data_IF_990190399717
#
_entry.id   IF_990190399717
#
_cell.length_a   1.000
_cell.length_b   1.000
_cell.length_c   1.000
_cell.angle_alpha   90.00
_cell.angle_beta   90.00
_cell.angle_gamma   90.00
#
_symmetry.space_group_name_H-M   'P 1'
#
loop_
_entity.id
_entity.type
_entity.pdbx_description
1 polymer ?
#
# COMPACT_ATOMS: atom_id res chain seq x y z
N UNK A 1 8.86 -17.14 -17.81
CA UNK A 1 7.94 -16.59 -17.89
C UNK A 1 7.67 -16.16 -16.96
N UNK A 2 7.61 -14.61 -16.96
CA UNK A 2 7.77 -13.74 -14.92
C UNK A 2 6.21 -13.97 -14.67
N UNK A 3 6.08 -14.74 -13.58
CA UNK A 3 4.81 -14.40 -12.39
C UNK A 3 4.44 -13.01 -11.49
N UNK A 4 2.93 -12.26 -11.56
CA UNK A 4 2.87 -11.38 -10.91
C UNK A 4 1.33 -11.70 -10.28
N UNK A 5 1.78 -11.73 -8.77
CA UNK A 5 0.55 -11.59 -7.77
C UNK A 5 0.34 -9.88 -7.86
N UNK A 6 -0.81 -9.70 -7.56
CA UNK A 6 -1.93 -8.48 -7.41
C UNK A 6 -2.41 -8.62 -6.01
N UNK A 7 -2.91 -7.70 -4.99
CA UNK A 7 -3.88 -7.42 -4.48
C UNK A 7 -4.25 -5.80 -4.23
N UNK A 8 -4.92 -5.49 -3.58
CA UNK A 8 -5.52 -4.12 -3.58
C UNK A 8 -6.33 -3.66 -1.63
N UNK A 9 -6.56 -3.29 -1.11
CA UNK A 9 -7.51 -2.95 -0.31
C UNK A 9 -8.78 -2.05 -0.38
N UNK A 10 -8.77 -1.44 -1.81
CA UNK A 10 -10.73 -0.42 -2.43
C UNK A 10 -11.42 -2.14 -2.96
N UNK A 11 -11.19 -3.21 -2.65
CA UNK A 11 -11.62 -4.33 -2.80
C UNK A 11 -11.54 -5.03 -4.18
N UNK A 12 -11.95 -6.11 -4.71
CA UNK A 12 -11.72 -6.92 -5.89
C UNK A 12 -12.15 -6.14 -7.31
N UNK A 13 -13.05 -5.35 -6.93
CA UNK A 13 -13.87 -4.73 -7.83
C UNK A 13 -13.33 -3.13 -8.09
N UNK A 14 -12.65 -2.99 -7.41
CA UNK A 14 -12.18 -1.47 -7.75
C UNK A 14 -11.45 -1.13 -9.33
N UNK A 15 -11.69 0.36 -9.17
CA UNK A 15 -11.33 0.48 -10.69
C UNK A 15 -9.85 0.24 -11.60
N UNK A 16 -9.28 1.22 -10.09
CA UNK A 16 -7.75 1.14 -9.85
C UNK A 16 -7.22 -0.50 -10.26
N UNK A 17 -7.99 -1.30 -9.26
CA UNK A 17 -7.24 -2.61 -9.82
C UNK A 17 -7.72 -3.16 -11.15
N UNK A 18 -8.89 -2.97 -11.57
CA UNK A 18 -8.79 -3.24 -13.48
C UNK A 18 -8.52 -2.35 -14.26
N UNK A 19 -8.05 -1.53 -13.88
CA UNK A 19 -7.26 -0.78 -15.02
C UNK A 19 -5.65 -1.41 -15.07
N UNK A 20 -5.56 -1.52 -13.59
CA UNK A 20 -3.63 -2.13 -13.58
C UNK A 20 -3.86 -3.34 -13.83
N UNK A 21 -4.56 -4.36 -13.91
CA UNK A 21 -5.10 -5.90 -14.25
C UNK A 21 -4.89 -5.56 -16.07
N UNK A 22 -5.51 -5.01 -16.82
CA UNK A 22 -5.60 -4.74 -18.47
C UNK A 22 -4.90 -4.36 -19.01
N UNK A 23 -3.70 -3.09 -17.66
CA UNK A 23 -2.90 -2.67 -18.68
C UNK A 23 -1.58 -4.11 -18.51
N UNK A 24 -1.55 -4.50 -17.53
CA UNK A 24 -0.40 -5.38 -16.81
C UNK A 24 -0.50 -6.63 -18.24
N UNK A 25 -1.91 -7.25 -18.12
CA UNK A 25 -2.41 -8.11 -19.53
C UNK A 25 -1.86 -7.70 -20.68
N UNK A 26 -2.32 -6.97 -21.24
CA UNK A 26 -1.70 -6.09 -22.60
C UNK A 26 -0.24 -6.36 -22.99
N UNK A 27 0.63 -5.06 -21.54
CA UNK A 27 2.06 -5.12 -22.05
C UNK A 27 3.01 -5.82 -21.67
N UNK A 28 2.87 -7.19 -21.14
CA UNK A 28 3.58 -7.96 -20.01
C UNK A 28 2.84 -9.60 -20.58
N UNK A 29 4.34 -10.30 -21.15
CA UNK A 29 3.91 -11.66 -21.14
C UNK A 29 4.45 -12.71 -19.84
N UNK A 30 3.46 -11.68 -18.62
CA UNK A 30 3.85 -12.66 -17.47
C UNK A 30 2.22 -13.26 -17.34
N UNK A 31 2.47 -14.28 -16.39
CA UNK A 31 1.24 -15.02 -15.32
C UNK A 31 0.14 -14.12 -14.28
N UNK A 32 -0.02 -13.78 -14.29
CA UNK A 32 -1.01 -12.84 -13.31
C UNK A 32 -1.96 -13.42 -12.82
N UNK A 33 -1.92 -13.70 -11.62
CA UNK A 33 -2.76 -13.83 -10.31
C UNK A 33 -3.00 -12.71 -9.37
N UNK A 34 -4.28 -12.90 -9.22
CA UNK A 34 -5.14 -11.65 -8.23
C UNK A 34 -5.92 -12.32 -7.52
N UNK A 35 -5.64 -12.27 -6.04
CA UNK A 35 -6.33 -12.10 -5.12
C UNK A 35 -6.83 -10.80 -4.66
N UNK A 36 -7.83 -10.46 -4.21
CA UNK A 36 -8.07 -8.82 -3.59
C UNK A 36 -8.84 -9.27 -2.28
N UNK A 37 -9.35 -8.43 -1.59
CA UNK A 37 -10.74 -8.24 -0.49
C UNK A 37 -12.03 -8.25 -1.13
N UNK A 38 -12.65 -8.64 -0.65
CA UNK A 38 -14.16 -9.39 -0.97
C UNK A 38 -14.72 -7.64 -0.92
N UNK A 39 -14.69 -6.89 0.26
CA UNK A 39 -14.81 -5.49 0.41
C UNK A 39 -13.47 -4.46 0.45
N UNK A 40 -13.96 -3.10 0.63
CA UNK A 40 -13.00 -2.32 1.10
C UNK A 40 -12.34 -2.12 2.20
N UNK A 41 -11.34 -2.70 2.28
CA UNK A 41 -10.59 -2.49 3.64
C UNK A 41 -9.48 -1.31 3.83
N UNK A 42 -9.50 -0.07 3.89
CA UNK A 42 -9.28 0.99 4.03
C UNK A 42 -8.76 1.05 5.75
N UNK A 43 -7.62 1.96 5.99
CA UNK A 43 -7.18 1.64 7.26
C UNK A 43 -6.77 0.63 8.26
N UNK A 44 -7.09 -0.49 7.33
CA UNK A 44 -6.75 -2.04 8.21
C UNK A 44 -5.44 -2.14 8.63
N UNK A 45 -4.82 -1.54 8.16
CA UNK A 45 -3.04 -1.65 8.74
C UNK A 45 -2.96 -2.73 7.69
N UNK A 46 -1.74 -3.46 8.91
CA UNK A 46 -0.84 -4.72 8.36
C UNK A 46 -1.46 -5.72 9.71
N UNK A 47 -2.93 -6.00 9.42
CA UNK A 47 -3.92 -6.99 9.91
C UNK A 47 -3.27 -8.47 9.61
N UNK A 48 -3.83 -9.52 10.50
CA UNK A 48 -3.47 -10.51 9.46
C UNK A 48 -5.11 -11.47 10.58
N UNK A 49 -6.06 -12.14 9.72
CA UNK A 49 -7.21 -12.91 10.03
C UNK A 49 -6.47 -14.20 10.77
N UNK A 50 -6.59 -14.41 12.03
CA UNK A 50 -6.07 -15.54 12.60
C UNK A 50 -7.18 -16.43 13.51
N UNK A 51 -8.26 -15.36 13.72
CA UNK A 51 -9.19 -16.17 14.38
C UNK A 51 -11.01 -16.79 13.76
N UNK A 52 -10.59 -16.93 12.39
CA UNK A 52 -11.43 -17.21 11.49
C UNK A 52 -11.20 -17.61 10.20
N UNK A 53 -11.73 -19.45 9.87
CA UNK A 53 -11.05 -19.23 8.10
C UNK A 53 -11.32 -18.17 6.96
N UNK A 54 -10.26 -18.42 6.59
CA UNK A 54 -11.16 -17.23 5.03
C UNK A 54 -10.92 -18.01 3.60
N UNK A 55 -12.02 -17.80 2.74
CA UNK A 55 -12.05 -18.50 1.75
C UNK A 55 -11.88 -18.04 0.17
N UNK A 56 -10.91 -18.68 -0.39
CA UNK A 56 -10.99 -18.11 -2.11
C UNK A 56 -12.39 -18.26 -2.71
N UNK A 57 -12.86 -17.22 -2.76
CA UNK A 57 -13.88 -17.36 -3.96
C UNK A 57 -13.50 -16.68 -5.44
N UNK A 58 -13.52 -18.05 -6.44
CA UNK A 58 -13.34 -17.42 -7.74
C UNK A 58 -13.94 -16.66 -8.55
N UNK A 59 -13.57 -15.48 -9.22
CA UNK A 59 -14.13 -14.80 -9.80
C UNK A 59 -13.71 -14.65 -11.67
N UNK A 60 -12.90 -15.28 -11.77
CA UNK A 60 -12.29 -15.48 -13.18
C UNK A 60 -10.78 -16.21 -13.14
N UNK A 61 -10.33 -16.34 -14.41
CA UNK A 61 -9.01 -17.20 -14.43
C UNK A 61 -8.01 -16.75 -14.01
N UNK A 62 -7.19 -17.13 -13.00
CA UNK A 62 -6.61 -16.69 -11.80
C UNK A 62 -7.11 -15.46 -11.18
N UNK A 63 -8.30 -14.82 -10.99
CA UNK A 63 -8.61 -14.01 -10.15
C UNK A 63 -9.56 -14.50 -9.07
N UNK A 64 -8.96 -14.28 -7.94
CA UNK A 64 -9.75 -14.99 -6.83
C UNK A 64 -10.15 -13.20 -6.00
N UNK A 65 -11.30 -13.40 -5.07
CA UNK A 65 -11.87 -12.32 -3.87
C UNK A 65 -11.58 -13.73 -2.73
N UNK A 66 -11.03 -12.49 -1.69
CA UNK A 66 -10.80 -13.15 -0.49
C UNK A 66 -11.90 -12.78 0.60
N UNK A 67 -13.06 -14.09 0.61
CA UNK A 67 -14.03 -13.50 1.23
C UNK A 67 -13.20 -13.12 3.22
N UNK A 68 -13.87 -11.61 3.10
CA UNK A 68 -13.46 -11.08 4.77
C UNK A 68 -12.07 -11.21 5.09
N UNK A 69 -11.13 -11.10 4.27
CA UNK A 69 -9.63 -10.66 4.47
C UNK A 69 -9.17 -9.56 4.25
N UNK A 70 -8.18 -9.55 4.73
CA UNK A 70 -6.91 -8.07 4.19
C UNK A 70 -6.40 -8.10 3.34
N UNK A 71 -5.66 -7.07 2.72
CA UNK A 71 -4.94 -7.85 1.83
C UNK A 71 -3.21 -7.83 2.29
N UNK A 72 -2.80 -8.28 3.25
CA UNK A 72 -2.02 -9.04 3.91
C UNK A 72 -3.11 -10.43 4.07
N UNK A 73 -3.69 -11.03 4.32
CA UNK A 73 -4.34 -12.01 4.26
C UNK A 73 -4.39 -12.44 2.76
N UNK A 74 -4.38 -11.63 1.84
CA UNK A 74 -5.27 -12.17 0.72
C UNK A 74 -3.02 -12.48 -0.21
N UNK A 75 -2.10 -11.60 0.19
CA UNK A 75 -0.59 -12.02 -0.31
C UNK A 75 -0.48 -13.08 0.70
N UNK A 76 -0.69 -13.56 1.45
CA UNK A 76 -0.48 -14.89 2.67
C UNK A 76 -0.62 -15.92 1.78
N UNK A 77 -2.40 -15.84 1.69
CA UNK A 77 -2.65 -17.14 1.56
C UNK A 77 -2.86 -17.06 0.23
N UNK A 78 -2.12 -16.17 -0.94
CA UNK A 78 -2.08 -16.38 -2.44
C UNK A 78 -1.11 -17.46 -2.35
N UNK A 79 0.02 -16.77 -1.81
CA UNK A 79 2.02 -17.45 -1.64
C UNK A 79 1.69 -18.92 -1.21
N UNK A 80 1.05 -19.04 0.04
CA UNK A 80 1.17 -20.25 0.56
C UNK A 80 0.18 -21.99 -0.18
N UNK A 81 -1.13 -21.00 -1.11
CA UNK A 81 -2.16 -21.99 -1.41
C UNK A 81 -2.07 -22.14 -2.84
N UNK A 82 -2.01 -21.13 -3.04
CA UNK A 82 -2.11 -20.54 -4.94
C UNK A 82 -0.43 -21.04 -5.41
N UNK A 83 0.27 -20.98 -5.01
CA UNK A 83 2.17 -20.98 -5.73
C UNK A 83 2.76 -22.04 -4.94
N UNK A 84 1.87 -23.22 -5.29
CA UNK A 84 2.44 -24.41 -4.81
C UNK A 84 4.18 -25.17 -5.46
N UNK A 85 4.35 -24.41 -6.63
CA UNK A 85 5.82 -24.92 -7.33
C UNK A 85 6.91 -23.92 -7.42
N UNK A 86 6.40 -23.00 -7.68
CA UNK A 86 7.29 -21.13 -7.25
C UNK A 86 6.47 -20.04 -7.58
N UNK A 87 7.33 -19.51 -6.34
CA UNK A 87 6.49 -17.95 -6.22
C UNK A 87 6.96 -16.98 -6.91
N UNK A 88 6.11 -15.77 -6.86
CA UNK A 88 5.86 -14.95 -8.27
C UNK A 88 6.91 -13.99 -7.96
N UNK A 89 7.32 -13.51 -9.01
CA UNK A 89 8.71 -12.57 -9.28
C UNK A 89 8.33 -10.89 -8.24
N UNK A 90 7.15 -10.59 -8.60
CA UNK A 90 6.45 -9.77 -8.16
C UNK A 90 5.07 -9.56 -7.87
N UNK A 91 5.14 -8.57 -6.34
CA UNK A 91 4.01 -8.07 -6.11
C UNK A 91 3.71 -6.68 -6.00
N UNK A 92 2.29 -6.54 -6.50
CA UNK A 92 1.71 -5.44 -6.83
C UNK A 92 0.60 -4.86 -6.24
N UNK A 93 0.28 -4.13 -5.13
CA UNK A 93 -0.65 -3.65 -3.81
C UNK A 93 -0.91 -2.48 -4.70
N UNK A 94 -2.42 -2.28 -5.18
CA UNK A 94 -3.16 -1.03 -5.41
C UNK A 94 -4.08 -1.20 -6.88
N UNK A 95 -4.28 -0.22 -7.72
CA UNK A 95 -3.82 1.34 -7.44
C UNK A 95 -4.58 1.71 -6.54
N UNK A 96 -4.71 2.05 -5.56
CA UNK A 96 -5.44 2.49 -4.11
C UNK A 96 -5.62 4.25 -5.10
N UNK A 97 -6.87 4.01 -4.23
CA UNK A 97 -8.25 5.38 -4.06
C UNK A 97 -7.16 6.33 -3.32
N UNK A 98 -6.53 7.26 -3.40
CA UNK A 98 -5.78 7.84 -2.06
C UNK A 98 -4.28 7.91 -2.00
N UNK A 99 -3.82 8.93 -1.68
CA UNK A 99 -2.22 8.64 -1.38
C UNK A 99 -2.08 8.06 0.22
N UNK A 100 -0.86 7.86 0.12
CA UNK A 100 -0.39 6.76 1.24
C UNK A 100 1.34 7.50 1.63
N UNK A 101 1.07 8.27 2.11
CA UNK A 101 2.12 9.20 2.55
C UNK A 101 2.63 9.09 3.57
N UNK A 102 3.78 9.32 4.04
CA UNK A 102 4.13 9.84 5.46
C UNK A 102 4.24 8.86 6.19
N UNK A 103 3.17 8.99 7.77
CA UNK A 103 2.90 7.61 8.66
C UNK A 103 1.69 7.37 8.15
N UNK A 104 0.67 7.76 7.32
CA UNK A 104 -0.30 6.96 6.58
C UNK A 104 0.27 5.68 6.21
N UNK A 105 1.32 5.44 5.94
CA UNK A 105 1.78 4.12 5.28
C UNK A 105 1.45 3.27 6.58
N UNK A 106 1.42 3.11 7.30
CA UNK A 106 1.35 2.53 8.66
C UNK A 106 0.03 1.92 8.91
N UNK A 107 -1.09 2.54 8.58
CA UNK A 107 -2.61 2.58 8.46
C UNK A 107 -3.13 1.88 7.04
N UNK A 108 -1.96 1.71 6.38
CA UNK A 108 -2.10 1.56 4.55
C UNK A 108 -2.77 0.32 4.35
N UNK A 109 -3.84 -0.41 3.93
CA UNK A 109 -4.04 -1.68 3.60
C UNK A 109 -3.31 -2.13 2.15
N UNK A 110 -3.35 -0.86 1.09
CA UNK A 110 -2.15 -1.28 0.12
C UNK A 110 -0.66 -1.44 0.70
N UNK A 111 -0.25 -0.36 1.43
CA UNK A 111 0.99 -0.79 1.84
C UNK A 111 1.31 -1.97 2.42
N UNK A 112 0.25 -2.48 3.47
CA UNK A 112 0.20 -3.98 4.01
C UNK A 112 0.53 -5.04 3.08
N UNK A 113 -0.08 -4.57 2.18
CA UNK A 113 -0.11 -5.97 0.91
C UNK A 113 1.28 -6.59 0.49
N UNK A 114 1.98 -4.83 0.29
CA UNK A 114 3.32 -4.53 0.02
C UNK A 114 4.43 -5.30 1.08
N UNK A 115 4.41 -4.78 2.06
CA UNK A 115 4.94 -5.15 3.53
C UNK A 115 4.91 -6.90 3.44
N UNK A 116 3.90 -7.53 3.35
CA UNK A 116 3.23 -9.03 3.19
C UNK A 116 4.57 -9.66 2.53
N UNK A 117 4.14 -9.11 1.59
CA UNK A 117 4.78 -9.74 0.38
C UNK A 117 6.81 -9.91 0.40
N UNK A 118 6.57 -8.44 0.87
CA UNK A 118 8.50 -8.44 1.45
C UNK A 118 8.89 -9.29 2.43
N UNK A 119 8.00 -9.33 3.73
CA UNK A 119 8.05 -10.53 4.56
C UNK A 119 8.42 -11.54 4.67
N UNK A 120 7.75 -12.48 2.99
CA UNK A 120 7.63 -13.34 2.72
C UNK A 120 8.82 -13.98 1.18
N UNK A 121 9.80 -12.68 1.29
CA UNK A 121 10.87 -12.62 0.73
C UNK A 121 11.19 -12.38 -0.84
N UNK A 122 9.47 -11.72 -1.35
CA UNK A 122 9.17 -11.14 -2.46
C UNK A 122 9.40 -9.88 -3.15
N UNK A 123 10.17 -9.50 -3.90
CA UNK A 123 9.75 -7.56 -4.49
C UNK A 123 8.60 -7.98 -4.64
N UNK A 124 8.20 -6.48 -4.12
CA UNK A 124 6.93 -5.68 -3.90
C UNK A 124 6.57 -4.07 -4.17
N UNK A 125 5.64 -3.88 -4.94
CA UNK A 125 5.30 -2.56 -5.08
C UNK A 125 4.09 -1.70 -4.45
N UNK A 126 3.82 -0.80 -3.94
CA UNK A 126 2.65 -0.25 -3.42
C UNK A 126 2.59 0.76 -4.06
N UNK A 127 0.65 1.06 -4.85
CA UNK A 127 0.33 1.93 -5.98
C UNK A 127 -0.47 2.88 -5.55
N UNK A 128 -0.65 3.93 -5.26
CA UNK A 128 -1.53 5.15 -4.62
C UNK A 128 -1.82 6.02 -5.67
N UNK A 129 -2.94 6.46 -6.07
CA UNK A 129 -3.57 7.31 -6.84
C UNK A 129 -3.56 8.55 -5.93
N UNK A 130 -3.46 10.03 -5.55
CA UNK A 130 -3.84 11.02 -5.02
C UNK A 130 -4.97 11.96 -5.99
N UNK A 131 -6.04 11.67 -5.14
CA UNK A 131 -6.95 12.41 -5.73
C UNK A 131 -7.16 14.12 -4.93
N UNK A 132 -7.95 14.85 -5.68
CA UNK A 132 -9.21 16.61 -4.99
C UNK A 132 -10.61 15.92 -4.75
N UNK A 133 -10.84 15.92 -3.76
CA UNK A 133 -11.99 15.74 -3.53
C UNK A 133 -13.45 16.05 -4.17
N UNK A 134 -12.75 17.27 -4.85
CA UNK A 134 -13.44 17.82 -6.37
C UNK A 134 -13.96 17.40 -7.65
N UNK A 135 -12.75 16.24 -7.81
CA UNK A 135 -13.01 15.68 -8.89
C UNK A 135 -13.37 14.82 -8.77
N UNK A 136 -14.52 14.17 -10.08
CA UNK A 136 -15.90 13.64 -10.04
C UNK A 136 -15.36 12.19 -10.58
N UNK A 137 -14.32 12.41 -10.83
CA UNK A 137 -13.30 10.76 -11.91
C UNK A 137 -12.01 10.80 -11.41
N UNK A 138 -11.71 9.64 -11.24
CA UNK A 138 -10.21 9.15 -10.90
C UNK A 138 -9.33 8.83 -12.09
N UNK A 139 -8.07 9.58 -12.54
CA UNK A 139 -7.57 9.12 -13.84
C UNK A 139 -6.48 8.66 -13.62
N UNK A 140 -6.14 7.46 -13.98
CA UNK A 140 -5.24 6.60 -13.55
C UNK A 140 -4.35 6.34 -15.08
N UNK A 141 -4.81 6.99 -16.32
CA UNK A 141 -3.67 7.19 -17.01
C UNK A 141 -1.96 7.16 -17.18
N UNK A 142 -2.18 8.50 -16.05
CA UNK A 142 -0.44 8.41 -15.82
C UNK A 142 0.24 7.05 -15.53
N UNK A 143 -0.48 7.48 -13.51
CA UNK A 143 -0.45 6.16 -12.88
C UNK A 143 0.25 4.77 -13.84
N UNK A 144 -0.81 4.43 -14.58
CA UNK A 144 -0.79 3.36 -15.42
C UNK A 144 0.58 3.26 -16.64
N UNK A 145 0.80 4.09 -17.25
CA UNK A 145 2.15 4.75 -18.23
C UNK A 145 3.03 4.46 -17.17
N UNK A 146 3.33 4.99 -15.87
CA UNK A 146 4.98 5.07 -14.83
C UNK A 146 4.93 3.39 -14.13
N UNK A 147 3.71 3.32 -13.76
CA UNK A 147 3.87 1.57 -13.25
C UNK A 147 4.35 0.72 -14.49
N UNK A 148 3.98 0.53 -16.01
CA UNK A 148 4.49 -0.16 -16.44
C UNK A 148 5.91 0.00 -17.22
N UNK A 149 6.91 1.40 -16.59
CA UNK A 149 7.94 1.23 -16.81
C UNK A 149 8.58 1.22 -15.84
N UNK A 150 8.06 1.15 -14.72
CA UNK A 150 8.81 0.77 -13.40
C UNK A 150 8.56 -0.96 -12.96
N UNK A 151 7.54 -1.52 -13.79
CA UNK A 151 7.36 -2.89 -13.95
C UNK A 151 8.30 -3.38 -15.14
N UNK A 152 8.94 -2.64 -15.99
CA UNK A 152 9.76 -2.87 -17.25
C UNK A 152 10.91 -3.31 -16.45
N UNK A 153 11.43 -2.45 -15.82
CA UNK A 153 13.11 -2.19 -15.00
C UNK A 153 12.53 -2.67 -14.02
N UNK A 154 11.92 -3.34 -12.96
CA UNK A 154 12.07 -4.61 -12.43
C UNK A 154 12.43 -5.75 -12.78
N UNK A 155 11.90 -6.17 -14.23
CA UNK A 155 12.31 -7.39 -15.02
C UNK A 155 13.78 -7.19 -15.58
N UNK A 156 13.73 -5.94 -16.01
CA UNK A 156 15.07 -5.85 -17.18
C UNK A 156 16.44 -5.22 -15.94
N UNK A 157 16.21 -5.38 -15.35
CA UNK A 157 17.56 -4.77 -14.06
C UNK A 157 17.48 -5.46 -12.95
N UNK A 158 16.47 -5.82 -12.48
CA UNK A 158 15.84 -6.61 -10.97
C UNK A 158 15.40 -5.43 -9.76
N UNK A 159 15.00 -5.95 -8.98
CA UNK A 159 14.11 -5.14 -7.85
C UNK A 159 15.73 -4.31 -7.33
N UNK A 160 15.21 -2.88 -6.93
CA UNK A 160 16.62 -2.10 -6.30
C UNK A 160 16.85 -1.96 -4.97
N UNK A 161 16.29 -2.76 -4.34
CA UNK A 161 15.99 -2.79 -2.66
C UNK A 161 16.33 -4.28 -2.59
N UNK A 162 16.36 -3.98 -0.97
CA UNK A 162 17.25 -5.63 -0.07
C UNK A 162 15.98 -6.13 -0.01
N UNK A 163 16.07 -7.03 1.10
CA UNK A 163 15.13 -7.88 1.75
C UNK A 163 14.52 -7.18 2.61
N UNK A 164 13.34 -6.98 3.16
CA UNK A 164 12.20 -6.83 3.47
C UNK A 164 11.75 -5.53 3.64
N UNK A 165 12.10 -4.70 2.33
CA UNK A 165 12.33 -3.18 1.46
C UNK A 165 11.34 -3.32 0.22
N UNK A 166 10.60 -2.48 0.29
CA UNK A 166 9.18 -2.47 -0.85
C UNK A 166 9.64 -0.96 -1.54
N UNK A 167 8.81 -1.05 -2.53
CA UNK A 167 8.64 0.66 -2.87
C UNK A 167 7.35 1.51 -3.07
N UNK A 168 6.86 2.04 -1.91
CA UNK A 168 5.62 3.24 -1.70
C UNK A 168 5.83 3.99 -3.03
N UNK A 169 4.87 4.05 -4.21
CA UNK A 169 4.81 4.98 -4.75
C UNK A 169 3.27 5.78 -5.09
N UNK A 170 3.91 7.11 -5.03
CA UNK A 170 2.08 7.96 -4.52
C UNK A 170 2.40 8.65 -6.45
N UNK A 171 0.95 8.68 -7.23
CA UNK A 171 0.89 9.68 -7.97
C UNK A 171 0.07 10.81 -7.54
N UNK A 172 0.79 11.94 -8.68
CA UNK A 172 -0.18 13.34 -8.03
C UNK A 172 -1.55 13.24 -9.20
N UNK A 173 -2.59 13.85 -8.40
CA UNK A 173 -4.11 14.46 -8.87
C UNK A 173 -3.88 15.18 -10.21
N UNK A 174 -2.24 15.46 -10.38
CA UNK A 174 -2.25 16.65 -11.44
C UNK A 174 -2.25 15.68 -12.62
N UNK A 175 -2.84 15.85 -14.30
CA UNK A 175 -3.09 15.31 -15.75
C UNK A 175 -1.11 15.63 -16.19
N UNK A 176 -0.95 17.12 -15.43
CA UNK A 176 0.82 17.19 -16.03
C UNK A 176 1.50 16.86 -14.77
N UNK A 177 2.24 15.34 -14.82
CA UNK A 177 3.15 15.49 -13.86
C UNK A 177 4.65 15.48 -14.24
N UNK A 178 5.19 16.50 -13.40
CA UNK A 178 6.38 17.26 -13.61
C UNK A 178 7.45 16.34 -13.49
N UNK A 179 7.36 15.31 -13.22
CA UNK A 179 8.27 14.15 -12.77
C UNK A 179 8.59 12.74 -12.06
N UNK A 180 9.48 12.42 -12.15
CA UNK A 180 9.43 11.53 -10.83
C UNK A 180 10.59 11.80 -9.69
N UNK A 181 10.36 11.80 -8.25
CA UNK A 181 11.16 11.97 -7.23
C UNK A 181 11.62 10.90 -6.34
N UNK A 182 12.54 10.72 -5.95
CA UNK A 182 12.89 9.46 -4.96
C UNK A 182 12.92 10.14 -3.63
N UNK A 183 11.94 10.48 -2.34
CA UNK A 183 12.17 10.55 -1.31
C UNK A 183 11.84 10.07 -0.06
N UNK A 184 11.88 10.44 1.11
CA UNK A 184 11.80 10.51 2.56
C UNK A 184 9.71 10.44 2.49
N UNK A 185 9.47 9.49 3.55
CA UNK A 185 7.79 9.72 3.74
C UNK A 185 8.26 10.71 4.97
N UNK A 186 7.12 11.59 4.62
CA UNK A 186 7.03 12.74 5.28
C UNK A 186 6.25 12.58 6.91
N UNK A 187 6.16 13.75 7.68
CA UNK A 187 5.45 13.52 9.09
C UNK A 187 4.05 14.08 8.59
N UNK A 188 3.62 13.56 9.55
CA UNK A 188 1.93 14.15 9.47
C UNK A 188 1.91 14.38 10.93
N UNK A 189 0.76 15.74 10.93
CA UNK A 189 0.24 16.52 11.67
C UNK A 189 -0.81 15.44 12.10
N UNK A 190 -1.19 14.83 12.85
CA UNK A 190 -2.43 14.74 13.86
C UNK A 190 -3.08 15.58 14.60
N UNK A 191 -4.07 16.16 13.89
CA UNK A 191 -5.44 16.78 14.94
C UNK A 191 -6.91 16.14 14.89
N UNK A 192 -6.74 14.83 16.01
CA UNK A 192 -7.48 13.62 16.48
C UNK A 192 -8.66 14.57 17.05
N UNK A 193 -9.74 14.74 16.23
CA UNK A 193 -11.15 14.73 16.91
C UNK A 193 -11.65 13.80 17.29
N UNK A 194 -12.75 13.37 17.77
CA UNK A 194 -13.51 12.43 18.10
C UNK A 194 -15.31 13.14 17.94
N UNK A 195 -15.85 12.91 17.15
CA UNK A 195 -17.05 13.37 16.84
C UNK A 195 -18.20 12.75 17.49
N UNK A 196 -18.89 12.61 18.90
CA UNK A 196 -20.09 11.73 19.16
C UNK A 196 -21.08 12.57 18.91
N UNK A 197 -22.01 11.65 18.96
CA UNK A 197 -23.93 11.63 18.49
C UNK A 197 -24.22 10.66 19.11
N UNK A 198 -25.58 10.45 18.79
CA UNK A 198 -26.56 9.86 20.06
C UNK A 198 -27.35 9.12 19.09
N UNK A 199 -27.61 7.63 18.74
CA UNK A 199 -28.37 6.97 17.79
C UNK A 199 -30.00 7.38 17.91
N UNK A 200 -30.99 6.74 17.48
CA UNK A 200 -31.99 6.89 17.64
C UNK A 200 -32.83 6.14 19.02
N UNK A 201 -31.96 4.95 19.27
CA UNK A 201 -32.34 3.82 20.58
C UNK A 201 -31.88 5.23 22.04
N UNK A 202 -30.92 6.33 21.91
CA UNK A 202 -30.55 6.95 22.75
C UNK A 202 -29.14 6.26 23.60
N UNK A 203 -27.87 5.59 21.95
CA UNK A 203 -26.92 5.07 22.35
C UNK A 203 -25.74 5.75 21.95
N UNK A 204 -24.86 6.51 22.65
CA UNK A 204 -23.64 7.41 22.18
C UNK A 204 -22.96 6.50 21.14
N UNK A 205 -22.46 7.16 20.18
CA UNK A 205 -21.46 6.54 19.00
C UNK A 205 -20.25 7.77 18.80
N UNK A 206 -19.11 7.47 18.42
CA UNK A 206 -18.12 8.13 18.09
C UNK A 206 -17.63 7.75 16.76
N UNK A 207 -17.66 8.87 15.80
CA UNK A 207 -16.88 9.45 14.94
C UNK A 207 -15.09 9.82 15.26
N UNK A 208 -14.01 8.82 14.54
CA UNK A 208 -13.29 8.97 14.32
C UNK A 208 -13.27 10.24 13.44
N UNK A 209 -13.23 11.19 13.66
CA UNK A 209 -12.65 12.40 12.27
C UNK A 209 -11.59 12.41 11.59
N UNK A 210 -10.99 12.02 10.61
CA UNK A 210 -10.01 12.56 9.94
C UNK A 210 -10.06 13.73 9.75
N UNK A 211 -9.79 14.60 10.49
CA UNK A 211 -8.39 15.73 10.50
C UNK A 211 -7.87 16.35 9.06
N UNK A 212 -8.24 17.58 8.83
CA UNK A 212 -7.74 18.06 8.08
C UNK A 212 -6.11 17.56 7.97
N UNK A 213 -5.55 16.80 6.07
CA UNK A 213 -4.33 16.26 6.45
C UNK A 213 -3.09 17.22 6.21
N UNK A 214 -2.81 17.68 7.35
CA UNK A 214 -1.76 18.59 8.02
C UNK A 214 -0.46 17.98 7.53
N UNK A 215 0.76 18.48 7.42
CA UNK A 215 1.74 17.89 7.26
C UNK A 215 2.73 18.86 8.10
N UNK A 216 4.10 18.91 8.39
CA UNK A 216 5.05 19.21 8.67
C UNK A 216 5.89 19.92 7.22
N UNK A 217 6.23 21.03 6.92
CA UNK A 217 6.85 21.31 5.90
C UNK A 217 8.44 20.93 5.42
N UNK A 218 8.16 19.61 5.00
CA UNK A 218 9.09 19.14 4.86
C UNK A 218 9.28 19.09 3.42
N UNK A 219 10.51 19.89 2.59
CA UNK A 219 10.64 19.94 1.06
C UNK A 219 10.70 19.07 0.48
N UNK A 220 11.55 17.93 0.50
CA UNK A 220 12.04 17.01 0.29
C UNK A 220 10.90 15.27 0.49
N UNK A 221 9.91 15.81 1.95
CA UNK A 221 8.83 14.47 1.75
C UNK A 221 8.46 14.18 0.60
N UNK A 222 7.84 13.09 0.63
CA UNK A 222 6.53 12.27 -0.24
C UNK A 222 5.35 13.40 -0.56
N UNK A 223 5.01 13.78 0.70
CA UNK A 223 3.63 14.71 0.55
C UNK A 223 3.87 16.22 -0.28
N UNK A 224 5.11 16.74 0.13
CA UNK A 224 5.63 18.14 -0.06
C UNK A 224 5.51 17.82 -2.08
N UNK A 225 6.47 16.72 -2.25
CA UNK A 225 6.71 16.62 -3.78
C UNK A 225 5.21 16.44 -4.53
N UNK A 226 4.57 15.38 -3.83
CA UNK A 226 3.58 14.98 -4.25
C UNK A 226 2.09 15.94 -4.77
N UNK A 227 2.08 17.11 -3.71
CA UNK A 227 1.30 18.34 -3.51
C UNK A 227 1.80 19.27 -4.94
N UNK A 228 3.14 18.63 -4.98
CA UNK A 228 4.06 19.94 -6.04
C UNK A 228 3.78 19.21 -7.50
N UNK A 229 3.15 18.30 -7.31
CA UNK A 229 3.05 17.72 -9.20
C UNK A 229 3.70 16.33 -9.76
N UNK A 230 4.82 16.14 -8.53
CA UNK A 230 5.51 14.91 -9.07
C UNK A 230 4.90 13.55 -8.59
N UNK A 231 5.69 12.59 -9.50
CA UNK A 231 5.13 11.16 -8.48
C UNK A 231 6.64 11.24 -7.97
N UNK A 232 6.14 10.42 -6.59
CA UNK A 232 6.95 10.34 -5.57
C UNK A 232 7.16 8.63 -5.87
N UNK A 233 8.56 8.54 -5.29
CA UNK A 233 9.08 6.78 -5.07
C UNK A 233 9.56 6.73 -3.59
N UNK A 234 9.24 6.74 -2.32
CA UNK A 234 9.29 6.18 -1.22
C UNK A 234 10.49 4.95 -1.02
N UNK A 235 11.27 4.48 -1.13
CA UNK A 235 11.71 3.12 -0.43
C UNK A 235 11.20 3.33 1.34
N UNK A 236 10.82 1.74 1.55
CA UNK A 236 10.04 1.46 2.91
C UNK A 236 10.86 0.30 3.02
N UNK A 237 11.34 0.35 4.42
CA UNK A 237 12.13 -0.23 4.94
C UNK A 237 11.60 -1.47 6.17
N UNK A 238 11.15 -2.49 6.47
CA UNK A 238 10.85 -2.87 7.42
C UNK A 238 11.36 -3.33 8.73
N UNK A 239 12.97 -2.71 8.63
CA UNK A 239 13.50 -2.90 10.24
C UNK A 239 12.99 -1.76 10.69
N UNK A 240 12.46 -1.95 12.17
CA UNK A 240 11.12 -1.08 13.04
C UNK A 240 12.39 -0.56 14.20
N UNK A 241 14.01 -1.21 14.25
CA UNK A 241 14.86 -0.90 15.45
C UNK A 241 15.72 0.44 15.04
N UNK A 242 15.17 1.34 16.44
CA UNK A 242 16.11 2.19 16.29
C UNK A 242 17.26 2.26 17.29
N UNK A 243 18.77 1.66 15.86
CA UNK A 243 19.57 0.95 16.55
C UNK A 243 20.39 2.07 17.07
N UNK A 244 20.42 3.56 16.72
CA UNK A 244 20.89 4.90 17.47
C UNK A 244 20.56 5.20 18.91
N UNK A 245 19.42 4.52 19.05
CA UNK A 245 19.06 4.59 20.22
C UNK A 245 19.32 3.29 21.31
N UNK A 246 19.92 2.37 21.08
CA UNK A 246 20.46 1.49 22.12
C UNK A 246 20.88 1.84 22.88
N UNK A 247 22.08 2.12 22.67
CA UNK A 247 23.03 2.79 24.06
C UNK A 247 22.43 3.59 24.85
N UNK A 248 21.45 4.69 24.60
CA UNK A 248 20.49 5.57 25.33
C UNK A 248 19.87 4.84 26.20
N UNK A 249 19.49 3.78 25.86
CA UNK A 249 18.01 2.96 26.37
C UNK A 249 19.23 2.06 27.54
N UNK A 250 19.99 1.53 27.25
CA UNK A 250 21.00 1.07 28.09
C UNK A 250 21.76 1.60 28.64
N UNK A 251 22.09 3.07 28.90
CA UNK A 251 22.22 3.70 29.78
C UNK A 251 20.99 4.29 31.12
N UNK A 252 19.98 4.16 30.37
CA UNK A 252 18.85 4.67 31.31
C UNK A 252 18.59 3.19 32.23
N UNK A 253 18.71 2.07 31.62
CA UNK A 253 18.06 1.31 32.60
C UNK A 253 19.41 1.00 33.82
N UNK A 254 20.72 1.43 33.41
CA UNK A 254 21.64 1.17 34.48
C UNK A 254 22.02 2.59 35.60
N UNK A 255 20.85 3.53 35.08
CA UNK A 255 20.62 4.94 36.12
C UNK A 255 19.60 4.13 37.41
N UNK A 256 18.97 3.65 37.19
CA UNK A 256 17.84 3.42 38.34
C UNK A 256 18.18 1.93 39.08
N UNK A 257 19.52 1.61 38.65
CA UNK A 257 20.02 0.28 39.83
C UNK A 257 21.47 0.72 40.90
N UNK A 258 20.80 2.04 40.89
CA UNK A 258 22.22 2.81 42.11
C UNK A 258 21.04 3.77 42.75
#
# INVERSE_FOLDING_TARGET
MKEILITNDDSFESEGLKKLIKMLKKEFKAKITIVAPATEKSACSHSITLTKPLRFIKVGKRFYKLDDGTPADCVYLALHALYKTRLPDLVISGINKGANVGEDITYSGTCAGAMEAVLQGIPAIALSQFYKKSEKELDFKNALKITKKIVQNIFDKGFPLGKKEFLNINFPAKSNIKGIKICKAGKRVYNFEAHSNINPRGVEYYWLAAANLDFEDEKDSDIALLKKGYVTITPIMLDLSAYDKMKKVKKWLKANNE
#
